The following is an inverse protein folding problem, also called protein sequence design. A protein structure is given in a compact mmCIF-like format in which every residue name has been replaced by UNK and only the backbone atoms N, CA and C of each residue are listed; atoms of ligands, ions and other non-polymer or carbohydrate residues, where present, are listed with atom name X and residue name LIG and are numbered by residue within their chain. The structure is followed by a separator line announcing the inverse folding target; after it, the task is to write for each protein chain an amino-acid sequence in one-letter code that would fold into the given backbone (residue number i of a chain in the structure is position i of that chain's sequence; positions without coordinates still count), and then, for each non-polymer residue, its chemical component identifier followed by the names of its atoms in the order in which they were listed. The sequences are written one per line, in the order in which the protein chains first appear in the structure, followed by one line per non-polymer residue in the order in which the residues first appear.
data_IF_803955949032
#
_entry.id   IF_803955949032
#
_cell.length_a   1.000
_cell.length_b   1.000
_cell.length_c   1.000
_cell.angle_alpha   90.00
_cell.angle_beta   90.00
_cell.angle_gamma   90.00
#
_symmetry.space_group_name_H-M   'P 1'
#
loop_
_entity.id
_entity.type
_entity.pdbx_description
1 polymer ?
#
# COMPACT_ATOMS: atom_id res chain seq x y z
N UNK A 1 -28.94 11.09 27.38
CA UNK A 1 -29.28 10.80 26.88
C UNK A 1 -29.08 8.87 27.36
N UNK A 2 -30.26 8.27 28.20
CA UNK A 2 -29.96 7.04 28.68
C UNK A 2 -31.21 6.27 28.10
N UNK A 3 -30.59 4.96 27.89
CA UNK A 3 -30.96 4.26 27.01
C UNK A 3 -30.22 3.62 26.09
N UNK A 4 -29.14 3.88 25.63
CA UNK A 4 -28.40 3.87 24.33
C UNK A 4 -27.17 3.01 24.42
N UNK A 5 -26.90 1.79 24.86
CA UNK A 5 -25.87 1.17 25.04
C UNK A 5 -24.78 0.59 24.09
N UNK A 6 -24.06 0.55 23.27
CA UNK A 6 -23.05 0.01 22.87
C UNK A 6 -22.38 -1.31 23.09
N UNK A 7 -22.51 -2.41 22.33
CA UNK A 7 -22.52 -3.71 22.94
C UNK A 7 -21.25 -3.94 21.92
N UNK A 8 -19.69 -4.35 22.45
CA UNK A 8 -18.86 -4.58 21.03
C UNK A 8 -18.95 -6.50 20.92
N UNK A 9 -19.37 -6.56 20.02
CA UNK A 9 -19.41 -8.25 19.88
C UNK A 9 -17.71 -8.59 19.55
N UNK A 10 -17.01 -9.28 20.02
CA UNK A 10 -15.17 -9.64 20.13
C UNK A 10 -15.40 -10.50 19.11
N UNK A 11 -16.59 -11.81 18.94
CA UNK A 11 -16.89 -12.72 17.72
C UNK A 11 -16.78 -12.37 16.17
N UNK A 12 -17.49 -11.17 16.19
CA UNK A 12 -17.86 -10.96 14.87
C UNK A 12 -17.24 -9.56 14.30
N UNK A 13 -16.65 -8.66 15.05
CA UNK A 13 -15.95 -7.53 14.57
C UNK A 13 -16.95 -6.34 14.58
N UNK A 14 -18.03 -6.48 14.93
CA UNK A 14 -19.47 -5.42 15.00
C UNK A 14 -19.78 -4.89 16.32
N UNK A 15 -19.53 -3.66 16.37
CA UNK A 15 -20.65 -2.93 16.88
C UNK A 15 -21.97 -2.79 16.67
N UNK A 16 -22.73 -3.38 17.94
CA UNK A 16 -24.53 -3.41 18.01
C UNK A 16 -24.72 -2.50 19.11
N UNK A 17 -25.97 -1.59 18.41
CA UNK A 17 -26.30 -0.75 19.55
C UNK A 17 -27.18 -1.48 19.63
N UNK A 18 -27.34 -1.38 21.22
CA UNK A 18 -28.42 -1.68 22.03
C UNK A 18 -29.61 -0.41 22.02
N UNK A 19 -30.64 -0.39 21.89
CA UNK A 19 -31.70 0.83 22.07
C UNK A 19 -32.73 0.40 22.79
N UNK A 20 -32.78 0.58 24.14
CA UNK A 20 -33.98 0.26 25.39
C UNK A 20 -34.96 2.01 24.95
N UNK A 21 -35.87 1.46 23.92
CA UNK A 21 -37.20 2.17 23.28
C UNK A 21 -37.83 3.34 24.58
N UNK A 22 -37.88 2.23 26.09
CA UNK A 22 -38.72 2.80 26.83
C UNK A 22 -38.14 3.97 27.76
N UNK A 23 -36.78 4.45 27.52
CA UNK A 23 -36.14 5.62 27.89
C UNK A 23 -35.82 6.80 27.12
N UNK A 24 -36.63 6.82 25.83
CA UNK A 24 -36.11 7.64 24.71
C UNK A 24 -37.43 8.76 25.01
N UNK A 25 -37.17 9.64 25.02
CA UNK A 25 -37.82 11.28 25.32
C UNK A 25 -38.43 12.08 24.09
N UNK A 26 -37.87 11.32 22.82
CA UNK A 26 -38.38 12.16 21.53
C UNK A 26 -37.56 11.37 20.34
N UNK A 27 -37.89 11.48 19.15
CA UNK A 27 -37.31 11.40 17.57
C UNK A 27 -35.99 11.45 17.74
N UNK A 28 -35.23 9.92 17.20
CA UNK A 28 -33.89 9.68 17.17
C UNK A 28 -33.53 10.66 15.73
N UNK A 29 -32.62 11.41 15.67
CA UNK A 29 -31.81 11.42 14.09
C UNK A 29 -30.88 11.27 14.31
N UNK A 30 -30.09 10.83 13.05
CA UNK A 30 -28.69 10.07 12.01
C UNK A 30 -27.47 11.04 12.92
N UNK A 31 -28.22 12.38 12.94
CA UNK A 31 -26.62 13.37 13.56
C UNK A 31 -26.75 12.68 15.25
N UNK A 32 -27.80 12.64 16.32
CA UNK A 32 -27.91 12.86 17.35
C UNK A 32 -26.93 11.40 17.57
N UNK A 33 -26.87 10.06 16.87
CA UNK A 33 -26.63 8.76 16.90
C UNK A 33 -25.26 8.74 16.73
N UNK A 34 -24.63 9.96 16.01
CA UNK A 34 -23.23 9.89 14.92
C UNK A 34 -22.66 10.95 16.40
N UNK A 35 -22.99 11.86 16.68
CA UNK A 35 -22.74 12.39 17.83
C UNK A 35 -22.37 11.95 18.91
N UNK A 36 -23.02 10.78 19.81
CA UNK A 36 -22.97 9.87 20.71
C UNK A 36 -22.04 9.13 20.52
N UNK A 37 -21.54 8.33 19.17
CA UNK A 37 -20.88 7.41 19.11
C UNK A 37 -19.84 8.15 18.69
N UNK A 38 -19.62 9.39 18.38
CA UNK A 38 -18.08 10.05 18.50
C UNK A 38 -17.80 10.15 20.15
N UNK A 39 -18.88 10.25 21.08
CA UNK A 39 -18.13 10.64 22.57
C UNK A 39 -18.01 9.27 22.97
N UNK A 40 -17.75 7.86 22.32
CA UNK A 40 -17.57 7.13 23.06
C UNK A 40 -16.34 6.49 22.21
N UNK A 41 -15.74 5.67 23.13
CA UNK A 41 -14.17 5.16 22.66
C UNK A 41 -14.20 3.90 21.70
N UNK A 42 -15.53 4.05 20.70
CA UNK A 42 -15.64 3.13 19.85
C UNK A 42 -15.41 4.14 18.49
N UNK A 43 -14.73 5.28 18.13
CA UNK A 43 -14.87 6.33 17.05
C UNK A 43 -14.03 6.07 16.10
N UNK A 44 -13.36 4.84 16.16
CA UNK A 44 -12.31 4.75 14.74
C UNK A 44 -13.47 3.40 13.89
N UNK A 45 -13.95 2.97 14.28
CA UNK A 45 -14.98 2.10 13.46
C UNK A 45 -15.80 2.52 12.29
N UNK A 46 -16.23 2.12 11.36
CA UNK A 46 -16.94 2.81 10.18
C UNK A 46 -18.50 2.11 10.18
N UNK A 47 -19.34 3.48 10.51
CA UNK A 47 -20.76 3.48 10.42
C UNK A 47 -21.52 3.16 9.55
N UNK A 48 -22.58 2.30 9.41
CA UNK A 48 -23.28 1.60 8.38
C UNK A 48 -24.58 2.49 7.92
N UNK A 49 -24.09 3.99 7.39
CA UNK A 49 -25.01 4.71 7.22
C UNK A 49 -26.25 4.52 6.68
N UNK A 50 -26.48 3.13 5.71
CA UNK A 50 -27.62 2.67 5.24
C UNK A 50 -28.34 1.86 6.02
N UNK A 51 -27.66 1.06 6.96
CA UNK A 51 -28.39 0.50 8.32
C UNK A 51 -29.36 1.12 9.11
N UNK A 52 -28.04 1.95 9.56
CA UNK A 52 -28.83 3.21 10.51
C UNK A 52 -29.96 3.80 10.07
N UNK A 53 -30.03 4.16 9.01
CA UNK A 53 -31.42 5.16 8.56
C UNK A 53 -32.76 3.98 8.81
N UNK A 54 -32.70 2.63 8.10
CA UNK A 54 -33.93 2.03 8.17
C UNK A 54 -34.14 1.57 9.86
N UNK A 55 -32.93 1.62 10.73
CA UNK A 55 -33.42 1.54 12.18
C UNK A 55 -33.77 2.53 12.79
N UNK A 56 -33.95 3.56 12.32
CA UNK A 56 -34.17 4.99 12.96
C UNK A 56 -35.45 4.92 12.67
N UNK A 57 -36.02 4.27 10.99
CA UNK A 57 -36.98 4.45 10.59
C UNK A 57 -37.92 3.30 11.27
N UNK A 58 -37.18 2.18 11.50
CA UNK A 58 -38.03 1.09 12.49
C UNK A 58 -38.44 1.02 14.06
N UNK A 59 -37.42 2.24 14.93
CA UNK A 59 -37.95 2.67 16.39
C UNK A 59 -38.37 3.99 15.96
N UNK A 60 -38.54 4.71 14.88
CA UNK A 60 -39.85 5.89 15.11
C UNK A 60 -40.94 5.55 14.36
N UNK A 61 -40.98 4.48 13.99
CA UNK A 61 -42.53 3.52 14.39
C UNK A 61 -43.34 3.17 15.23
N UNK A 62 -41.88 2.31 16.18
CA UNK A 62 -42.03 1.66 17.13
C UNK A 62 -42.57 2.21 18.38
N UNK A 63 -42.15 3.53 18.52
CA UNK A 63 -42.11 4.95 19.27
C UNK A 63 -43.77 5.62 19.24
N UNK A 64 -44.51 5.58 18.05
CA UNK A 64 -45.75 5.79 17.51
C UNK A 64 -46.24 4.74 18.19
N UNK A 65 -46.04 3.37 18.12
CA UNK A 65 -46.88 2.33 18.26
C UNK A 65 -47.23 1.92 19.83
N UNK A 66 -45.92 2.87 20.92
CA UNK A 66 -45.78 2.37 22.17
C UNK A 66 -45.71 0.64 22.81
N UNK A 67 -45.08 0.44 21.62
CA UNK A 67 -44.13 -1.21 21.82
C UNK A 67 -42.94 -0.85 22.72
N UNK A 68 -42.54 -1.49 23.74
CA UNK A 68 -41.77 -1.60 24.43
C UNK A 68 -40.33 -2.79 23.99
N UNK A 69 -40.33 -2.46 22.86
CA UNK A 69 -39.07 -3.51 22.08
C UNK A 69 -38.07 -2.83 22.36
N UNK A 70 -37.00 -3.75 22.33
CA UNK A 70 -35.53 -4.42 22.23
C UNK A 70 -35.15 -3.71 21.17
N UNK A 71 -34.77 -3.11 20.74
CA UNK A 71 -34.21 -3.08 18.86
C UNK A 71 -32.17 -3.14 18.99
N UNK A 72 -31.89 -4.32 18.37
CA UNK A 72 -30.16 -4.50 18.42
C UNK A 72 -30.08 -4.50 16.86
N UNK A 73 -29.80 -3.47 16.43
CA UNK A 73 -28.48 -3.55 14.91
C UNK A 73 -27.15 -3.54 14.83
N UNK A 74 -26.59 -3.73 14.10
CA UNK A 74 -25.15 -3.82 13.60
C UNK A 74 -25.21 -2.28 13.34
N UNK A 75 -24.22 -1.27 13.94
CA UNK A 75 -24.18 0.28 13.97
C UNK A 75 -22.93 0.33 13.15
N UNK A 76 -21.72 -0.58 13.69
CA UNK A 76 -20.17 0.24 12.73
C UNK A 76 -19.66 -1.72 12.47
N UNK A 77 -19.21 -1.65 11.53
CA UNK A 77 -18.28 -2.65 11.55
C UNK A 77 -16.53 -2.24 10.92
N UNK A 78 -16.31 -2.78 11.75
CA UNK A 78 -14.08 -3.05 11.73
C UNK A 78 -14.10 -3.57 10.05
N UNK A 79 -13.26 -2.41 9.67
CA UNK A 79 -12.69 -2.99 8.31
C UNK A 79 -10.76 -2.57 8.53
N UNK A 80 -10.20 -3.48 8.20
CA UNK A 80 -8.70 -3.88 8.05
C UNK A 80 -8.33 -3.02 7.01
N UNK A 81 -6.89 -2.54 7.17
CA UNK A 81 -6.28 -1.64 5.98
C UNK A 81 -5.81 -2.05 4.57
N UNK A 82 -6.77 -1.46 3.68
CA UNK A 82 -6.82 -2.07 2.31
C UNK A 82 -5.42 -1.46 1.58
N UNK A 83 -4.90 -2.13 0.86
CA UNK A 83 -3.62 -2.10 -0.20
C UNK A 83 -4.49 -2.15 -1.55
N UNK A 84 -3.44 -1.56 -1.96
CA UNK A 84 -3.62 -1.12 -3.42
C UNK A 84 -2.59 -1.08 -4.42
N UNK A 85 -1.95 -1.75 -5.36
CA UNK A 85 -1.05 -1.45 -6.23
C UNK A 85 -0.43 -1.26 -7.38
N UNK A 86 -0.75 -0.36 -7.86
CA UNK A 86 -0.56 0.96 -9.25
C UNK A 86 0.48 0.54 -9.75
N UNK A 87 1.02 -0.33 -10.76
CA UNK A 87 2.23 -0.04 -11.78
C UNK A 87 2.10 0.81 -12.59
N UNK A 88 2.95 1.76 -13.23
CA UNK A 88 2.92 2.42 -13.73
C UNK A 88 3.14 1.74 -15.31
N UNK A 89 2.90 2.67 -16.24
CA UNK A 89 2.73 2.14 -17.83
C UNK A 89 4.13 2.16 -18.20
N UNK A 90 4.95 2.74 -17.75
CA UNK A 90 6.37 2.46 -18.27
C UNK A 90 6.73 0.95 -17.79
N UNK A 91 6.52 0.40 -17.08
CA UNK A 91 6.45 -0.53 -15.73
C UNK A 91 8.76 -0.63 -15.50
N UNK A 92 8.34 0.85 -15.18
CA UNK A 92 9.62 1.55 -14.30
C UNK A 92 9.14 1.73 -12.84
N UNK A 93 8.32 1.93 -12.30
CA UNK A 93 7.61 1.99 -11.09
C UNK A 93 6.54 1.62 -10.51
N UNK A 94 6.26 1.30 -9.33
CA UNK A 94 5.17 0.87 -8.58
C UNK A 94 4.98 1.68 -7.52
N UNK A 95 3.70 2.05 -7.37
CA UNK A 95 2.95 3.47 -5.79
C UNK A 95 1.97 1.95 -5.60
N UNK A 96 2.38 1.95 -3.89
CA UNK A 96 1.83 1.31 -3.29
C UNK A 96 0.77 2.40 -2.24
N UNK A 97 -0.78 2.25 -2.45
CA UNK A 97 -1.63 2.88 -1.87
C UNK A 97 -2.34 2.37 -0.59
N UNK A 98 -2.00 2.69 0.45
CA UNK A 98 -2.50 2.24 1.59
C UNK A 98 -3.68 3.02 2.46
N UNK A 99 -5.04 2.65 2.71
CA UNK A 99 -6.02 3.08 3.09
C UNK A 99 -5.83 2.73 4.70
N UNK A 100 -5.95 3.94 5.58
CA UNK A 100 -5.90 3.61 7.27
C UNK A 100 -7.52 2.57 7.26
N UNK A 101 -6.84 1.76 8.55
CA UNK A 101 -7.97 0.77 8.68
C UNK A 101 -9.12 1.47 9.35
N UNK A 102 -10.19 1.24 9.70
CA UNK A 102 -11.41 1.62 10.66
C UNK A 102 -11.35 0.46 11.33
N UNK A 103 -10.42 0.91 12.73
CA UNK A 103 -10.50 0.08 13.96
C UNK A 103 -9.66 -1.29 13.82
N UNK A 104 -9.59 -1.97 12.55
CA UNK A 104 -8.83 -3.22 11.73
C UNK A 104 -7.23 -3.15 11.70
N UNK A 105 -7.09 -4.16 11.70
CA UNK A 105 -5.37 -4.83 11.55
C UNK A 105 -4.75 -4.06 10.71
N UNK A 106 -3.43 -3.26 11.11
CA UNK A 106 -2.42 -3.14 9.73
C UNK A 106 -1.37 -3.84 9.41
N UNK A 107 -1.48 -4.32 7.93
CA UNK A 107 -0.74 -5.64 7.37
C UNK A 107 1.03 -5.24 7.77
N UNK A 108 1.42 -6.21 8.02
CA UNK A 108 2.64 -6.26 8.79
C UNK A 108 3.90 -6.15 7.42
N UNK A 109 4.87 -5.68 7.54
CA UNK A 109 6.01 -4.95 6.59
C UNK A 109 6.16 -6.04 5.35
N UNK A 110 6.10 -7.49 6.15
CA UNK A 110 6.15 -8.96 5.47
C UNK A 110 4.99 -9.20 4.27
N UNK A 111 3.62 -9.14 5.24
CA UNK A 111 2.29 -9.21 4.34
C UNK A 111 2.21 -8.37 2.81
N UNK A 112 2.91 -7.16 3.51
CA UNK A 112 2.97 -6.19 2.24
C UNK A 112 3.86 -6.51 1.14
N UNK A 113 4.75 -7.13 1.74
CA UNK A 113 5.68 -7.38 0.41
C UNK A 113 5.47 -8.62 -0.31
N UNK A 114 4.93 -9.72 0.17
CA UNK A 114 4.09 -10.95 -0.14
C UNK A 114 2.49 -10.25 -1.07
N UNK A 115 1.94 -9.02 -0.85
CA UNK A 115 0.86 -8.69 -1.53
C UNK A 115 1.33 -8.33 -2.93
N UNK A 116 2.69 -7.37 -2.74
CA UNK A 116 3.51 -6.62 -3.83
C UNK A 116 3.91 -8.06 -4.89
N UNK A 117 4.68 -8.86 -3.83
CA UNK A 117 4.92 -10.46 -5.53
C UNK A 117 3.62 -10.61 -6.20
N UNK A 118 2.50 -11.05 -5.48
CA UNK A 118 1.19 -11.48 -5.83
C UNK A 118 0.56 -10.78 -7.11
N UNK A 119 0.87 -9.44 -7.18
CA UNK A 119 0.91 -8.22 -8.33
C UNK A 119 1.89 -7.99 -8.93
N UNK A 120 3.05 -9.44 -9.14
CA UNK A 120 4.05 -9.15 -9.93
C UNK A 120 5.05 -8.39 -9.74
N UNK A 121 5.27 -7.29 -8.80
CA UNK A 121 6.50 -6.35 -8.58
C UNK A 121 7.54 -7.77 -7.80
N UNK A 122 8.78 -7.85 -8.20
CA UNK A 122 9.58 -9.04 -7.83
C UNK A 122 10.63 -8.52 -7.59
N UNK A 123 10.97 -7.22 -7.92
CA UNK A 123 12.33 -6.53 -7.67
C UNK A 123 12.38 -5.03 -7.59
N UNK A 124 12.96 -4.53 -6.95
CA UNK A 124 13.03 -3.11 -6.72
C UNK A 124 12.14 -2.57 -5.43
N UNK A 125 11.84 -3.64 -4.87
CA UNK A 125 10.80 -3.13 -3.70
C UNK A 125 11.59 -2.82 -2.42
N UNK A 126 11.21 -1.66 -2.27
CA UNK A 126 12.46 -0.91 -0.90
C UNK A 126 11.40 -1.13 0.70
N UNK A 127 12.24 -2.04 1.67
CA UNK A 127 11.82 -2.54 2.49
C UNK A 127 11.45 -1.83 3.66
N UNK A 128 12.47 -0.37 3.43
CA UNK A 128 12.15 0.74 4.47
C UNK A 128 11.19 1.56 4.37
N UNK A 129 10.74 1.80 2.82
CA UNK A 129 9.76 2.93 2.37
C UNK A 129 8.02 2.27 2.69
N UNK A 130 8.20 0.61 2.27
CA UNK A 130 6.98 0.20 2.76
C UNK A 130 6.78 0.22 4.51
N UNK A 131 7.87 0.18 5.28
CA UNK A 131 7.71 0.23 6.68
C UNK A 131 7.14 1.57 7.21
N UNK A 132 7.89 2.83 6.36
CA UNK A 132 7.89 3.88 6.71
C UNK A 132 6.52 4.14 6.48
N UNK A 133 5.72 3.59 5.10
CA UNK A 133 4.41 4.18 4.48
C UNK A 133 3.56 3.42 5.59
N UNK A 134 3.61 2.35 5.91
CA UNK A 134 2.36 1.79 6.85
C UNK A 134 2.67 2.35 8.24
N UNK A 135 3.56 2.85 8.99
CA UNK A 135 3.72 3.72 10.17
C UNK A 135 3.09 5.22 10.24
N UNK A 136 3.20 5.52 8.80
CA UNK A 136 2.36 6.85 8.53
C UNK A 136 0.93 6.29 8.12
N UNK A 137 0.60 5.27 7.58
CA UNK A 137 -0.96 4.96 7.64
C UNK A 137 -0.87 4.68 9.27
N UNK A 138 -0.93 4.01 10.19
CA UNK A 138 -0.96 4.19 11.43
C UNK A 138 -1.30 5.36 12.07
N UNK A 139 -0.50 6.35 11.62
CA UNK A 139 -0.88 7.88 12.61
C UNK A 139 -1.99 8.48 11.67
N UNK A 140 -2.39 7.95 10.26
CA UNK A 140 -3.70 8.92 9.60
C UNK A 140 -4.76 8.32 10.34
N UNK A 141 -5.76 9.67 9.99
CA UNK A 141 -7.53 9.05 10.26
C UNK A 141 -7.67 8.13 9.75
N UNK A 142 -8.96 7.24 10.21
CA UNK A 142 -9.29 6.67 9.67
C UNK A 142 -9.48 6.76 7.95
N UNK A 143 -10.01 6.20 7.32
CA UNK A 143 -10.29 6.05 6.21
C UNK A 143 -10.08 7.19 4.81
N UNK A 144 -8.36 7.97 5.73
CA UNK A 144 -7.83 8.08 4.55
C UNK A 144 -6.66 7.26 3.85
N UNK A 145 -6.70 7.65 2.73
CA UNK A 145 -5.54 6.92 2.07
C UNK A 145 -4.09 7.71 1.89
N UNK A 146 -3.18 6.75 2.09
CA UNK A 146 -2.36 7.52 1.64
C UNK A 146 -1.27 6.71 0.74
N UNK A 147 -0.33 7.53 -0.35
CA UNK A 147 0.50 6.67 -1.53
C UNK A 147 2.00 7.30 -1.66
N UNK A 148 2.68 6.53 -2.26
CA UNK A 148 4.40 6.36 -2.00
C UNK A 148 4.60 5.10 -3.10
N UNK A 149 6.40 5.69 -3.96
CA UNK A 149 6.35 4.81 -4.62
C UNK A 149 7.49 4.00 -4.25
N UNK A 150 6.96 2.68 -3.62
CA UNK A 150 7.64 1.44 -2.97
C UNK A 150 8.45 0.91 -4.10
N UNK A 151 8.75 0.97 -5.36
CA UNK A 151 9.71 0.35 -6.16
C UNK A 151 10.18 0.71 -7.14
N UNK A 152 11.24 0.95 -8.05
CA UNK A 152 11.57 1.67 -8.70
C UNK A 152 12.71 0.34 -9.69
N UNK A 153 12.72 0.51 -11.16
CA UNK A 153 13.14 -0.58 -12.07
C UNK A 153 14.73 0.32 -12.51
N UNK A 154 14.88 -0.63 -12.63
CA UNK A 154 16.74 -0.20 -13.18
C UNK A 154 16.55 0.55 -14.64
N UNK A 155 16.95 1.63 -14.56
CA UNK A 155 17.07 2.27 -16.16
C UNK A 155 17.76 1.84 -16.47
N UNK A 156 17.97 2.30 -18.19
CA UNK A 156 19.14 1.32 -19.22
C UNK A 156 20.04 2.15 -19.14
N UNK A 157 21.10 0.80 -18.85
CA UNK A 157 22.39 1.36 -18.78
C UNK A 157 23.26 1.52 -20.29
N UNK A 158 23.58 2.66 -20.64
CA UNK A 158 24.39 2.62 -21.96
C UNK A 158 25.50 1.50 -22.11
N UNK A 159 25.35 0.67 -22.87
CA UNK A 159 26.44 -0.27 -23.62
C UNK A 159 27.73 0.75 -23.31
N UNK A 160 28.75 -0.11 -23.26
CA UNK A 160 30.06 0.55 -23.36
C UNK A 160 30.54 -0.18 -24.99
N UNK A 161 30.75 0.96 -25.81
CA UNK A 161 31.06 0.59 -27.05
C UNK A 161 32.28 -0.76 -27.37
N UNK A 162 32.15 -1.82 -27.85
CA UNK A 162 32.77 -3.27 -28.23
C UNK A 162 34.45 -2.42 -29.04
N UNK A 163 35.21 -2.60 -28.13
CA UNK A 163 37.00 -2.33 -28.80
C UNK A 163 36.73 -3.56 -29.96
N UNK A 164 37.46 -3.62 -31.21
CA UNK A 164 37.93 -4.32 -31.70
C UNK A 164 39.55 -4.28 -31.83
N UNK A 165 40.13 -5.00 -30.50
CA UNK A 165 41.58 -5.24 -29.82
C UNK A 165 42.27 -6.29 -30.57
N UNK A 166 43.31 -5.91 -31.62
CA UNK A 166 43.77 -7.10 -32.68
C UNK A 166 44.62 -7.65 -31.72
N UNK A 167 44.24 -9.16 -31.60
CA UNK A 167 44.75 -9.65 -30.78
C UNK A 167 46.05 -10.45 -31.21
N UNK A 168 46.74 -10.00 -32.79
CA UNK A 168 47.94 -10.41 -33.37
C UNK A 168 48.46 -9.05 -33.60
N UNK A 169 49.30 -8.39 -34.00
CA UNK A 169 49.78 -7.25 -34.80
C UNK A 169 49.42 -7.35 -36.25
N UNK A 170 49.45 -5.97 -37.11
CA UNK A 170 49.20 -6.24 -38.18
C UNK A 170 50.21 -6.35 -39.04
N UNK A 171 49.64 -7.36 -40.17
CA UNK A 171 51.26 -7.83 -40.95
C UNK A 171 52.04 -6.67 -41.47
N UNK A 172 51.32 -5.50 -42.13
CA UNK A 172 51.50 -4.22 -42.18
C UNK A 172 52.56 -3.69 -41.45
N UNK A 173 51.79 -3.68 -39.99
CA UNK A 173 52.90 -3.16 -38.92
C UNK A 173 53.96 -3.19 -38.82
N UNK A 174 53.99 -5.31 -38.73
CA UNK A 174 55.26 -6.19 -38.73
C UNK A 174 56.36 -6.07 -39.40
N UNK A 175 56.01 -5.49 -40.93
CA UNK A 175 56.87 -5.65 -42.06
C UNK A 175 57.81 -4.43 -42.08
N UNK A 176 57.07 -3.41 -41.42
CA UNK A 176 57.48 -1.59 -41.26
C UNK A 176 58.16 -2.02 -40.00
N UNK A 177 58.35 -2.71 -39.13
CA UNK A 177 59.14 -2.90 -37.73
C UNK A 177 60.66 -3.09 -38.18
N UNK A 178 62.26 -2.86 -38.14
CA UNK A 178 63.21 -3.95 -38.00
C UNK A 178 63.23 -5.18 -37.68
N UNK A 179 63.15 -6.33 -38.07
CA UNK A 179 63.80 -7.85 -37.38
C UNK A 179 65.04 -7.63 -36.38
N UNK A 180 64.67 -7.93 -34.61
CA UNK A 180 65.80 -7.84 -33.73
C UNK A 180 66.17 -9.34 -34.07
N UNK A 181 67.53 -9.64 -34.29
CA UNK A 181 68.16 -10.80 -34.11
C UNK A 181 68.48 -11.30 -32.77
N UNK A 182 68.72 -12.56 -32.45
CA UNK A 182 68.91 -13.49 -31.35
C UNK A 182 70.22 -12.38 -30.25
N UNK A 183 70.72 -11.57 -30.77
CA UNK A 183 71.86 -10.31 -30.39
C UNK A 183 71.18 -9.62 -29.75
N UNK A 184 69.96 -8.97 -30.36
CA UNK A 184 69.20 -7.50 -30.35
C UNK A 184 69.89 -6.72 -30.93
N UNK A 185 71.03 -7.17 -31.84
CA UNK A 185 70.58 -6.19 -33.24
C UNK A 185 69.57 -6.18 -34.26
N UNK A 186 69.43 -5.28 -34.60
CA UNK A 186 68.46 -4.87 -35.61
C UNK A 186 68.93 -5.00 -36.90
N UNK A 187 68.36 -6.06 -37.75
CA UNK A 187 68.42 -5.34 -39.22
C UNK A 187 67.58 -4.64 -39.99
N UNK A 188 68.60 -3.69 -40.74
CA UNK A 188 68.23 -2.84 -41.52
C UNK A 188 67.95 -2.81 -42.86
N UNK A 189 68.99 -4.19 -43.24
CA UNK A 189 68.41 -4.77 -45.26
C UNK A 189 67.15 -5.00 -45.34
N UNK A 190 66.46 -5.24 -44.61
CA UNK A 190 64.93 -5.43 -45.44
C UNK A 190 63.61 -4.70 -45.10
N UNK A 191 64.29 -3.33 -44.63
CA UNK A 191 63.78 -2.65 -43.82
C UNK A 191 62.91 -1.40 -44.74
N UNK A 192 63.70 -1.91 -46.20
CA UNK A 192 63.76 -0.67 -47.43
C UNK A 192 62.50 -1.17 -48.68
N UNK A 193 61.11 -0.69 -48.02
CA UNK A 193 59.96 -0.47 -48.84
C UNK A 193 60.17 0.42 -49.76
N UNK A 194 59.60 -0.33 -50.67
CA UNK A 194 58.87 1.16 -51.76
C UNK A 194 57.43 0.64 -51.21
#
# INVERSE_FOLDING_TARGET
MQGVKFQFDEKEQHVIVLVDVSQLTGPIDTAQLITLFLTTPHQQYFPLTDEIGKFIDDINADLQQANAVKHETTFAIIKDAQLVLTVADDKMSARLEVTAPYGGKIPSTSEAITFCHEKLVTRGISRKRIGALLERAATLSTGKSISEVIAKGLPIKEGKPSECIHLVENALERILRPKIDDKDIADMRDFNGV
#
